data_IF_555883771349
#
_entry.id   IF_555883771349
#
_cell.length_a   1.000
_cell.length_b   1.000
_cell.length_c   1.000
_cell.angle_alpha   90.00
_cell.angle_beta   90.00
_cell.angle_gamma   90.00
#
_symmetry.space_group_name_H-M   'P 1'
#
loop_
_entity.id
_entity.type
_entity.pdbx_description
1 polymer ?
#
# COMPACT_ATOMS: atom_id res chain seq x y z
N UNK A 1 -54.12 -3.25 11.07
CA UNK A 1 -52.88 -2.07 9.55
C UNK A 1 -52.52 -1.36 10.89
N UNK A 2 -51.41 -2.10 10.86
CA UNK A 2 -50.08 -1.51 11.65
C UNK A 2 -49.10 -2.06 10.67
N UNK A 3 -48.40 -1.17 10.97
CA UNK A 3 -47.09 -0.87 10.52
C UNK A 3 -45.76 -2.22 10.71
N UNK A 4 -45.09 -2.98 9.79
CA UNK A 4 -44.23 -4.00 10.30
C UNK A 4 -42.87 -3.72 9.31
N UNK A 5 -42.30 -2.42 9.52
CA UNK A 5 -40.70 -2.32 8.91
C UNK A 5 -39.75 -3.33 9.44
N UNK A 6 -38.81 -4.08 8.52
CA UNK A 6 -38.14 -4.97 9.27
C UNK A 6 -36.73 -4.13 9.24
N UNK A 7 -36.45 -3.54 10.48
CA UNK A 7 -35.01 -3.07 11.03
C UNK A 7 -33.97 -3.50 10.70
N UNK A 8 -32.67 -3.05 10.45
CA UNK A 8 -31.39 -4.14 10.54
C UNK A 8 -30.69 -4.12 11.67
N UNK A 9 -31.08 -5.48 11.51
CA UNK A 9 -30.43 -6.01 13.10
C UNK A 9 -29.97 -7.47 13.23
N UNK A 10 -30.59 -8.60 12.16
CA UNK A 10 -30.51 -9.56 12.40
C UNK A 10 -29.02 -10.06 11.89
N UNK A 11 -28.02 -9.82 12.83
CA UNK A 11 -26.50 -10.63 12.84
C UNK A 11 -26.96 -12.16 13.02
N UNK A 12 -27.09 -12.57 11.84
CA UNK A 12 -27.19 -14.37 11.93
C UNK A 12 -25.87 -14.95 13.10
N UNK A 13 -26.30 -15.14 13.98
CA UNK A 13 -25.61 -16.11 14.54
C UNK A 13 -24.53 -17.12 14.22
N UNK A 14 -23.08 -16.68 13.79
CA UNK A 14 -22.13 -17.80 13.45
C UNK A 14 -22.53 -19.07 13.96
N UNK A 15 -22.52 -20.16 13.42
CA UNK A 15 -22.31 -21.41 13.60
C UNK A 15 -21.28 -21.68 14.65
N UNK A 16 -21.62 -22.38 15.43
CA UNK A 16 -20.51 -22.48 16.51
C UNK A 16 -19.83 -24.04 15.83
N UNK A 17 -18.42 -23.89 15.63
CA UNK A 17 -17.93 -24.75 14.86
C UNK A 17 -17.84 -25.84 15.69
N UNK A 18 -17.49 -27.26 15.20
CA UNK A 18 -17.25 -28.32 16.03
C UNK A 18 -15.91 -28.55 16.82
N UNK A 19 -15.58 -28.95 17.44
CA UNK A 19 -13.98 -29.05 18.05
C UNK A 19 -12.89 -29.29 17.28
N UNK A 20 -13.10 -29.40 16.08
CA UNK A 20 -12.05 -29.82 14.94
C UNK A 20 -12.04 -28.90 13.76
N UNK A 21 -12.74 -27.62 14.39
CA UNK A 21 -13.25 -26.23 13.68
C UNK A 21 -13.94 -26.66 12.32
N UNK A 22 -15.13 -27.35 11.91
CA UNK A 22 -15.61 -27.83 10.95
C UNK A 22 -16.56 -27.67 11.33
N UNK A 23 -17.27 -26.69 10.38
CA UNK A 23 -19.37 -26.40 10.63
C UNK A 23 -19.79 -27.41 10.87
N UNK A 24 -20.90 -27.93 11.72
CA UNK A 24 -22.25 -28.96 11.50
C UNK A 24 -22.35 -29.09 10.67
N UNK A 25 -22.97 -30.11 10.20
CA UNK A 25 -23.26 -30.81 8.86
C UNK A 25 -24.89 -29.99 8.58
N UNK A 26 -25.47 -29.79 9.54
CA UNK A 26 -26.73 -28.92 9.05
C UNK A 26 -26.69 -27.60 8.66
N UNK A 27 -25.22 -26.90 9.69
CA UNK A 27 -25.02 -25.52 9.26
C UNK A 27 -24.39 -25.48 7.68
N UNK A 28 -23.37 -26.42 7.15
CA UNK A 28 -23.15 -26.70 6.04
C UNK A 28 -24.02 -27.08 4.89
N UNK A 29 -25.15 -28.11 5.46
CA UNK A 29 -26.15 -28.21 4.40
C UNK A 29 -27.13 -26.65 3.49
N UNK A 30 -27.42 -25.92 4.98
CA UNK A 30 -27.73 -24.56 5.06
C UNK A 30 -26.72 -23.52 4.15
N UNK A 31 -25.77 -23.80 4.06
CA UNK A 31 -25.05 -22.91 3.55
C UNK A 31 -25.25 -23.13 2.15
N UNK A 32 -24.62 -24.57 1.76
CA UNK A 32 -25.11 -24.86 0.60
C UNK A 32 -26.66 -24.48 -0.37
N UNK A 33 -27.31 -24.75 0.53
CA UNK A 33 -28.55 -24.78 0.37
C UNK A 33 -28.85 -22.95 -0.35
N UNK A 34 -28.47 -22.31 0.63
CA UNK A 34 -28.37 -21.03 0.62
C UNK A 34 -27.50 -19.94 -0.50
N UNK A 35 -26.55 -20.93 -1.12
CA UNK A 35 -25.58 -20.90 -2.00
C UNK A 35 -26.48 -21.45 -3.07
N UNK A 36 -26.25 -21.89 -3.42
CA UNK A 36 -27.84 -22.89 -4.22
C UNK A 36 -28.68 -21.91 -4.87
N UNK A 37 -29.63 -21.54 -3.86
CA UNK A 37 -30.96 -20.24 -3.75
C UNK A 37 -30.33 -19.21 -4.57
N UNK A 38 -29.13 -18.97 -4.16
CA UNK A 38 -28.36 -17.26 -4.47
C UNK A 38 -28.07 -17.77 -5.59
N UNK A 39 -27.32 -18.76 -6.21
CA UNK A 39 -27.02 -18.96 -7.96
C UNK A 39 -28.41 -19.13 -8.89
N UNK A 40 -28.91 -19.90 -8.28
CA UNK A 40 -30.28 -20.24 -9.03
C UNK A 40 -31.44 -19.33 -9.34
N UNK A 41 -30.96 -18.31 -8.67
CA UNK A 41 -31.74 -16.87 -8.90
C UNK A 41 -31.98 -16.51 -10.32
N UNK A 42 -32.49 -16.34 -10.97
CA UNK A 42 -32.76 -15.98 -12.35
C UNK A 42 -32.41 -15.05 -12.69
N UNK A 43 -33.74 -13.99 -12.34
CA UNK A 43 -33.58 -12.78 -11.98
C UNK A 43 -32.50 -11.97 -12.23
N UNK A 44 -31.84 -11.93 -10.91
CA UNK A 44 -30.42 -11.36 -10.06
C UNK A 44 -29.39 -11.95 -11.37
N UNK A 45 -29.28 -13.06 -11.88
CA UNK A 45 -28.48 -13.54 -13.21
C UNK A 45 -28.29 -12.86 -13.98
N UNK A 46 -29.28 -12.36 -14.90
CA UNK A 46 -29.16 -11.19 -15.69
C UNK A 46 -29.08 -10.23 -15.72
N UNK A 47 -29.47 -9.32 -14.43
CA UNK A 47 -29.71 -7.96 -13.99
C UNK A 47 -28.02 -7.87 -13.87
N UNK A 48 -27.49 -8.71 -12.79
CA UNK A 48 -26.13 -8.91 -12.80
C UNK A 48 -25.16 -8.91 -14.26
N UNK A 49 -25.30 -10.10 -14.96
CA UNK A 49 -24.36 -9.84 -16.08
C UNK A 49 -24.63 -8.75 -17.21
N UNK A 50 -25.69 -7.83 -17.54
CA UNK A 50 -25.99 -6.74 -17.84
C UNK A 50 -25.00 -5.76 -17.32
N UNK A 51 -25.60 -5.68 -15.69
CA UNK A 51 -24.48 -4.60 -15.01
C UNK A 51 -23.05 -4.94 -15.55
N UNK A 52 -22.86 -5.93 -15.33
CA UNK A 52 -21.31 -6.31 -15.66
C UNK A 52 -20.50 -6.16 -16.74
N UNK A 53 -21.46 -6.41 -17.95
CA UNK A 53 -21.23 -6.40 -19.11
C UNK A 53 -21.01 -4.47 -19.29
N UNK A 54 -21.83 -3.50 -19.06
CA UNK A 54 -22.12 -2.56 -18.86
C UNK A 54 -20.92 -1.80 -18.02
N UNK A 55 -20.66 -1.85 -16.78
CA UNK A 55 -19.27 -1.65 -16.67
C UNK A 55 -17.91 -2.37 -16.84
N UNK A 56 -17.86 -3.34 -17.49
CA UNK A 56 -16.63 -3.74 -18.56
C UNK A 56 -16.60 -3.00 -19.62
N UNK A 57 -17.87 -2.38 -20.27
CA UNK A 57 -17.46 -1.20 -21.24
C UNK A 57 -17.01 -0.08 -21.22
N UNK A 58 -17.52 0.26 -19.94
CA UNK A 58 -17.20 1.65 -19.46
C UNK A 58 -15.71 1.99 -18.85
N UNK A 59 -15.32 0.41 -17.80
CA UNK A 59 -13.91 0.35 -18.06
C UNK A 59 -13.02 0.50 -19.30
N UNK A 60 -13.34 -0.54 -19.85
CA UNK A 60 -12.11 -0.62 -21.74
C UNK A 60 -12.31 0.92 -22.09
N UNK A 61 -13.70 1.56 -22.00
CA UNK A 61 -13.62 2.58 -22.71
C UNK A 61 -12.54 3.75 -21.81
N UNK A 62 -12.87 3.88 -20.66
CA UNK A 62 -12.14 5.06 -20.04
C UNK A 62 -10.90 4.60 -19.92
N UNK A 63 -10.16 3.30 -20.01
CA UNK A 63 -8.93 2.64 -19.93
C UNK A 63 -8.18 3.09 -21.46
N UNK A 64 -9.35 2.99 -22.11
CA UNK A 64 -8.90 3.85 -23.81
C UNK A 64 -8.52 4.98 -23.96
N UNK A 65 -9.53 6.19 -23.28
CA UNK A 65 -9.21 7.38 -23.08
C UNK A 65 -8.12 7.84 -22.30
N UNK A 66 -7.55 6.87 -21.79
CA UNK A 66 -6.50 7.19 -21.16
C UNK A 66 -6.69 7.58 -19.38
N UNK A 67 -7.90 7.18 -18.88
CA UNK A 67 -8.66 7.50 -17.48
C UNK A 67 -7.89 7.03 -16.20
N UNK A 68 -7.47 6.79 -15.22
CA UNK A 68 -6.79 6.28 -14.36
C UNK A 68 -7.87 4.85 -13.83
N UNK A 69 -7.80 3.98 -13.52
CA UNK A 69 -8.70 2.75 -13.14
C UNK A 69 -8.98 3.78 -12.04
N UNK A 70 -8.11 3.90 -11.13
CA UNK A 70 -8.50 4.17 -9.45
C UNK A 70 -9.47 5.48 -9.37
N UNK A 71 -9.54 6.18 -10.14
CA UNK A 71 -10.67 7.13 -10.56
C UNK A 71 -12.00 6.95 -11.01
N UNK A 72 -12.01 5.72 -11.83
CA UNK A 72 -12.99 4.91 -12.48
C UNK A 72 -13.78 3.85 -11.29
N UNK A 73 -13.07 3.48 -10.77
CA UNK A 73 -13.61 2.63 -9.56
C UNK A 73 -13.92 3.22 -8.59
N UNK A 74 -13.19 4.43 -8.09
CA UNK A 74 -14.14 5.48 -6.81
C UNK A 74 -15.39 5.50 -7.93
N UNK A 75 -16.06 6.37 -8.81
CA UNK A 75 -17.28 6.59 -8.98
C UNK A 75 -18.04 5.14 -8.90
N UNK A 76 -17.87 4.14 -9.79
CA UNK A 76 -18.35 2.95 -9.48
C UNK A 76 -18.57 1.83 -8.29
N UNK A 77 -17.91 2.65 -7.04
CA UNK A 77 -17.88 1.72 -6.28
C UNK A 77 -16.73 0.31 -5.85
N UNK A 78 -16.20 0.31 -6.68
CA UNK A 78 -15.51 -0.60 -6.82
C UNK A 78 -14.04 -0.40 -6.58
N UNK A 79 -13.18 -1.78 -5.97
CA UNK A 79 -11.37 -1.50 -6.11
C UNK A 79 -11.12 -1.33 -7.19
N UNK A 80 -10.01 -0.31 -7.29
CA UNK A 80 -9.05 0.20 -8.53
C UNK A 80 -8.63 -1.75 -9.26
N UNK A 81 -8.46 -2.68 -8.97
CA UNK A 81 -8.38 -4.00 -9.39
C UNK A 81 -9.34 -4.16 -9.55
N UNK A 82 -10.38 -4.38 -9.19
CA UNK A 82 -11.86 -4.99 -9.16
C UNK A 82 -12.00 -4.25 -11.42
N UNK A 83 -11.58 -2.94 -11.07
CA UNK A 83 -12.03 -1.99 -12.47
C UNK A 83 -11.03 -2.02 -13.56
N UNK A 84 -9.86 -2.88 -13.36
CA UNK A 84 -8.87 -3.60 -13.82
C UNK A 84 -9.36 -4.52 -14.43
N UNK A 85 -9.50 -5.67 -13.92
CA UNK A 85 -10.05 -6.73 -14.32
C UNK A 85 -11.56 -6.90 -15.37
N UNK A 86 -12.59 -5.94 -15.19
CA UNK A 86 -13.32 -5.43 -15.63
C UNK A 86 -13.09 -5.01 -16.76
N UNK A 87 -12.15 -4.02 -16.89
CA UNK A 87 -11.21 -3.61 -18.52
C UNK A 87 -10.30 -4.52 -19.33
N UNK A 88 -9.96 -5.28 -18.53
CA UNK A 88 -9.18 -6.64 -18.92
C UNK A 88 -10.03 -8.00 -19.61
N UNK A 89 -11.61 -7.91 -19.41
CA UNK A 89 -12.45 -8.87 -20.00
C UNK A 89 -12.73 -8.26 -21.25
N UNK A 90 -12.35 -9.60 -22.28
CA UNK A 90 -12.96 -9.71 -23.38
C UNK A 90 -13.80 -8.67 -24.50
N UNK A 91 -14.27 -7.62 -23.75
CA UNK A 91 -14.75 -6.92 -24.94
C UNK A 91 -13.66 -6.32 -26.31
N UNK A 92 -14.21 -6.60 -27.56
CA UNK A 92 -13.26 -6.91 -28.66
C UNK A 92 -13.68 -5.66 -28.97
N UNK A 93 -15.22 -5.66 -29.16
CA UNK A 93 -15.41 -4.31 -29.84
C UNK A 93 -16.44 -3.48 -28.61
N UNK A 94 -15.81 -2.09 -28.40
CA UNK A 94 -16.43 -0.93 -27.45
C UNK A 94 -17.83 -0.27 -28.49
N UNK A 95 -18.25 -0.30 -27.62
CA UNK A 95 -19.38 0.20 -28.23
C UNK A 95 -19.63 1.86 -28.39
N UNK A 96 -20.05 2.32 -29.26
CA UNK A 96 -19.43 3.66 -29.84
C UNK A 96 -19.99 4.34 -28.57
N UNK A 97 -20.95 4.41 -27.99
CA UNK A 97 -21.88 5.37 -27.35
C UNK A 97 -20.90 5.78 -25.97
N UNK A 98 -20.20 4.29 -25.77
CA UNK A 98 -19.22 4.27 -24.68
C UNK A 98 -17.92 4.76 -24.37
N UNK A 99 -17.79 5.08 -25.75
CA UNK A 99 -16.13 5.59 -26.31
C UNK A 99 -16.69 7.64 -25.97
N UNK A 100 -17.87 7.34 -26.41
CA UNK A 100 -18.41 9.00 -25.91
C UNK A 100 -18.62 9.88 -24.71
N UNK A 101 -18.38 8.74 -24.34
CA UNK A 101 -18.79 9.38 -22.71
C UNK A 101 -17.38 9.80 -22.12
N UNK A 102 -15.99 9.28 -22.62
CA UNK A 102 -15.05 9.69 -21.52
C UNK A 102 -14.13 10.43 -23.02
N UNK A 103 -14.05 11.65 -22.82
CA UNK A 103 -13.08 12.61 -23.13
C UNK A 103 -11.25 12.13 -22.73
N UNK A 104 -10.71 12.61 -23.63
CA UNK A 104 -8.95 12.23 -23.70
C UNK A 104 -8.52 12.57 -22.10
N UNK A 105 -8.24 11.78 -21.13
CA UNK A 105 -7.84 12.32 -19.97
C UNK A 105 -6.57 12.95 -19.73
N UNK A 106 -6.48 14.39 -19.28
CA UNK A 106 -5.59 15.68 -19.17
C UNK A 106 -5.21 15.10 -17.92
N UNK A 107 -3.92 14.55 -17.24
CA UNK A 107 -3.01 14.39 -16.43
C UNK A 107 -2.98 15.89 -16.02
N UNK A 108 -3.76 15.80 -14.34
CA UNK A 108 -3.61 17.80 -14.10
C UNK A 108 -1.85 17.17 -13.46
N UNK A 109 -1.02 18.46 -13.79
CA UNK A 109 0.36 18.74 -13.09
C UNK A 109 0.12 18.65 -11.79
N UNK A 110 1.34 17.42 -11.38
CA UNK A 110 1.63 17.39 -10.20
C UNK A 110 1.83 19.34 -9.05
N UNK A 111 1.12 19.35 -8.26
CA UNK A 111 1.19 21.06 -7.29
C UNK A 111 2.96 20.68 -7.28
N UNK A 112 3.41 22.23 -7.92
CA UNK A 112 5.16 22.65 -7.07
C UNK A 112 5.31 21.96 -5.92
N UNK A 113 5.99 21.01 -4.85
CA UNK A 113 6.71 20.77 -3.98
C UNK A 113 7.31 21.66 -3.29
N UNK A 114 6.69 22.59 -2.44
CA UNK A 114 7.50 23.65 -1.95
C UNK A 114 9.12 23.05 -1.29
N UNK A 115 10.01 23.72 -1.12
CA UNK A 115 10.71 23.27 -0.71
C UNK A 115 11.12 23.21 0.99
N UNK A 116 10.98 22.33 1.26
CA UNK A 116 11.25 21.78 2.85
C UNK A 116 12.27 22.05 3.52
N UNK A 117 13.05 23.24 4.08
CA UNK A 117 13.96 23.02 5.17
C UNK A 117 13.69 22.15 6.15
N UNK A 118 14.81 21.45 6.08
CA UNK A 118 15.24 20.31 6.76
C UNK A 118 16.14 20.54 8.19
N UNK A 119 16.27 19.95 9.05
CA UNK A 119 17.13 19.50 9.99
C UNK A 119 18.05 18.42 9.33
N UNK A 120 19.34 18.78 9.46
CA UNK A 120 20.41 17.76 8.77
C UNK A 120 21.65 16.75 10.07
N UNK A 121 21.99 15.94 9.80
CA UNK A 121 23.19 15.63 10.90
C UNK A 121 24.45 16.73 10.03
N UNK A 122 24.88 17.17 11.75
CA UNK A 122 26.13 17.78 12.11
C UNK A 122 26.96 16.67 11.20
N UNK A 123 28.49 16.84 11.07
CA UNK A 123 29.63 15.88 11.09
C UNK A 123 30.22 15.01 12.26
N UNK A 124 29.83 15.71 13.06
CA UNK A 124 29.94 15.69 14.97
C UNK A 124 28.66 14.23 15.55
N UNK A 125 27.42 14.33 15.02
CA UNK A 125 26.67 13.73 15.18
C UNK A 125 26.24 12.39 14.24
N UNK A 126 27.16 12.76 13.29
CA UNK A 126 27.21 11.99 12.52
C UNK A 126 28.34 10.72 12.58
N UNK A 127 29.41 11.27 12.84
CA UNK A 127 30.19 10.71 13.58
C UNK A 127 30.20 9.84 14.63
N UNK A 128 29.44 9.82 15.89
CA UNK A 128 28.61 9.51 17.08
C UNK A 128 28.02 8.92 16.72
N UNK A 129 27.01 8.97 15.92
CA UNK A 129 26.11 7.92 15.61
C UNK A 129 26.45 6.39 14.39
N UNK A 130 27.89 6.63 14.19
CA UNK A 130 28.53 5.83 13.46
C UNK A 130 29.55 4.95 14.62
N UNK A 131 29.92 5.55 15.32
CA UNK A 131 30.97 4.67 16.60
C UNK A 131 29.55 4.03 17.56
N UNK A 132 28.51 4.76 17.61
CA UNK A 132 27.52 3.39 18.79
C UNK A 132 27.03 2.65 17.70
N UNK A 133 26.67 2.72 16.48
CA UNK A 133 26.40 2.20 15.36
C UNK A 133 27.28 0.85 15.82
N UNK A 134 28.81 0.86 15.33
CA UNK A 134 29.46 -0.28 15.76
C UNK A 134 29.44 -1.28 16.77
N UNK A 135 29.32 -0.33 18.08
CA UNK A 135 29.65 -0.88 19.49
C UNK A 135 28.29 -1.16 20.22
N UNK A 136 27.26 -0.99 19.03
CA UNK A 136 25.74 -1.56 19.26
C UNK A 136 25.61 -2.84 18.20
N UNK A 137 26.13 -2.96 17.12
CA UNK A 137 26.61 -4.00 15.75
C UNK A 137 27.38 -5.22 17.21
N UNK A 138 28.21 -5.10 17.57
CA UNK A 138 29.03 -6.33 18.37
C UNK A 138 28.51 -6.99 19.55
N UNK A 139 27.06 -5.95 19.71
CA UNK A 139 25.74 -7.13 20.89
C UNK A 139 25.25 -7.94 20.37
N UNK A 140 25.77 -8.81 19.94
CA UNK A 140 25.49 -10.11 19.16
C UNK A 140 25.21 -11.00 20.52
N UNK A 141 24.28 -10.85 21.56
CA UNK A 141 24.19 -11.99 22.58
C UNK A 141 23.17 -11.47 23.97
N UNK A 142 22.82 -12.39 24.36
CA UNK A 142 22.39 -11.97 26.29
C UNK A 142 23.22 -11.28 26.88
N UNK A 143 23.69 -9.85 26.68
CA UNK A 143 24.68 -9.33 27.56
C UNK A 143 23.66 -8.71 28.99
N UNK A 144 24.83 -8.69 30.17
CA UNK A 144 23.94 -7.78 31.16
C UNK A 144 24.07 -6.47 31.06
N UNK A 145 22.73 -5.93 31.78
CA UNK A 145 22.21 -4.54 31.37
C UNK A 145 23.15 -3.35 31.37
N UNK A 146 23.71 -3.36 32.43
CA UNK A 146 25.06 -2.41 32.86
C UNK A 146 26.22 -3.00 32.07
N UNK A 147 26.13 -4.18 30.86
CA UNK A 147 27.59 -3.73 29.91
C UNK A 147 27.67 -2.77 29.32
N UNK A 148 28.92 -2.44 28.89
CA UNK A 148 29.11 -0.99 28.11
C UNK A 148 28.68 -1.41 26.89
N UNK A 149 28.05 -2.80 26.08
CA UNK A 149 27.42 -2.93 24.47
C UNK A 149 26.16 -2.57 24.50
N UNK A 150 25.16 -3.21 25.88
CA UNK A 150 24.10 -2.81 26.37
C UNK A 150 23.86 -0.71 26.81
N UNK A 151 24.40 -0.47 27.04
CA UNK A 151 24.62 1.12 27.15
C UNK A 151 24.56 1.39 25.72
N UNK A 152 25.42 1.73 25.46
CA UNK A 152 25.81 1.70 23.86
C UNK A 152 24.36 1.73 23.15
N UNK A 153 23.61 0.63 22.65
CA UNK A 153 22.41 0.47 22.36
C UNK A 153 21.58 0.83 22.71
N UNK A 154 22.03 1.34 24.07
CA UNK A 154 20.44 2.46 24.49
C UNK A 154 20.86 4.13 24.05
N UNK A 155 21.28 4.39 24.16
CA UNK A 155 21.88 5.42 23.86
C UNK A 155 21.97 5.75 22.02
N UNK A 156 22.23 4.51 21.34
CA UNK A 156 22.58 4.58 19.65
C UNK A 156 20.90 4.81 19.90
N UNK A 157 20.14 4.12 20.07
CA UNK A 157 18.62 4.09 20.07
C UNK A 157 17.71 5.27 20.34
N UNK A 158 18.40 6.02 21.79
CA UNK A 158 17.56 7.71 22.02
C UNK A 158 18.03 8.63 20.74
N UNK A 159 19.30 8.13 20.31
CA UNK A 159 19.81 9.54 19.04
C UNK A 159 19.28 9.39 18.40
N UNK A 160 19.31 8.08 17.60
CA UNK A 160 18.36 8.01 16.08
C UNK A 160 16.71 8.50 16.30
N UNK A 161 16.20 8.37 17.63
CA UNK A 161 14.44 8.92 17.97
C UNK A 161 15.39 10.52 18.00
N UNK A 162 15.82 11.02 18.95
CA UNK A 162 16.03 12.45 18.55
C UNK A 162 16.33 12.92 17.46
N UNK A 163 16.88 12.56 16.62
CA UNK A 163 17.58 13.53 15.69
C UNK A 163 16.10 13.17 14.33
N UNK A 164 15.44 12.50 14.40
CA UNK A 164 14.31 11.59 13.73
C UNK A 164 12.88 12.81 14.16
N UNK A 165 12.93 13.10 15.40
CA UNK A 165 11.77 13.85 15.90
C UNK A 165 12.23 15.25 15.61
N UNK A 166 13.26 15.75 15.69
CA UNK A 166 14.12 17.10 14.93
C UNK A 166 13.82 17.11 13.17
N UNK A 167 13.40 16.27 12.81
CA UNK A 167 13.02 15.60 10.91
C UNK A 167 14.32 15.19 10.14
N UNK A 168 15.08 15.12 11.11
CA UNK A 168 16.42 14.05 10.13
C UNK A 168 16.19 13.07 9.25
N UNK A 169 16.64 12.89 8.11
CA UNK A 169 15.61 12.14 7.29
C UNK A 169 16.03 10.65 7.71
N UNK A 170 15.54 9.86 7.65
CA UNK A 170 16.12 8.15 7.97
C UNK A 170 17.41 7.88 6.78
N UNK A 171 17.33 8.98 5.70
CA UNK A 171 18.34 8.25 4.27
C UNK A 171 19.68 8.66 5.20
N UNK A 172 19.67 9.91 5.76
CA UNK A 172 21.02 10.23 6.34
C UNK A 172 21.64 9.62 7.67
N UNK A 173 20.42 9.42 8.58
CA UNK A 173 20.83 8.33 9.79
C UNK A 173 21.15 7.07 9.46
N UNK A 174 20.50 6.31 7.86
CA UNK A 174 20.95 4.94 7.53
C UNK A 174 22.79 5.14 6.91
N UNK A 175 23.05 6.33 6.43
CA UNK A 175 24.20 6.54 5.82
C UNK A 175 25.34 6.65 7.06
N UNK A 176 24.82 7.05 8.07
CA UNK A 176 25.36 7.56 9.25
C UNK A 176 26.08 6.42 9.45
N UNK A 177 24.93 5.45 9.84
CA UNK A 177 24.84 4.38 10.87
C UNK A 177 25.44 3.05 9.72
N UNK A 178 25.39 3.01 8.83
CA UNK A 178 25.35 2.00 7.99
C UNK A 178 24.78 0.48 8.14
N UNK A 179 23.45 0.98 9.10
CA UNK A 179 23.05 -0.16 9.59
C UNK A 179 22.06 -0.82 9.03
N UNK A 180 21.74 -0.03 7.47
CA UNK A 180 20.69 -1.14 6.53
C UNK A 180 20.80 -0.91 5.29
N UNK A 181 21.30 -1.78 4.78
CA UNK A 181 21.41 -2.02 3.00
C UNK A 181 22.81 -1.23 2.35
N UNK A 182 23.56 -2.86 1.95
CA UNK A 182 24.14 -3.24 1.09
C UNK A 182 22.29 -3.70 0.53
N UNK A 183 22.53 -3.09 -0.59
CA UNK A 183 21.27 -2.93 -1.11
C UNK A 183 22.64 -3.90 -2.42
N UNK A 184 23.05 -4.47 -2.85
CA UNK A 184 23.95 -4.76 -4.12
C UNK A 184 24.48 -3.41 -5.56
N UNK A 185 25.07 -2.09 -4.41
CA UNK A 185 25.50 -1.98 -5.08
C UNK A 185 26.79 -2.81 -6.09
N UNK A 186 26.59 -3.44 -7.11
CA UNK A 186 27.08 -4.21 -8.15
C UNK A 186 28.74 -3.26 -8.28
N UNK A 187 30.27 -3.61 -7.49
CA UNK A 187 31.28 -3.02 -7.84
C UNK A 187 31.53 -2.05 -8.75
N UNK A 188 30.61 -1.95 -10.23
CA UNK A 188 30.81 -1.16 -11.01
C UNK A 188 30.48 0.59 -10.80
N UNK A 189 30.09 0.83 -9.49
CA UNK A 189 29.21 1.89 -9.07
C UNK A 189 29.87 2.82 -8.11
N UNK A 190 31.29 2.42 -7.41
CA UNK A 190 32.63 2.87 -6.49
C UNK A 190 33.03 4.19 -7.22
N UNK A 191 32.41 4.68 -8.51
CA UNK A 191 33.03 6.43 -8.92
C UNK A 191 32.07 7.01 -8.92
N UNK A 192 30.78 6.58 -8.54
CA UNK A 192 29.47 7.51 -8.73
C UNK A 192 28.89 7.92 -7.18
N UNK A 193 28.88 9.70 -7.47
CA UNK A 193 28.46 9.95 -6.23
C UNK A 193 26.97 9.24 -5.54
N UNK A 194 27.07 9.22 -4.77
CA UNK A 194 25.79 8.20 -3.80
C UNK A 194 24.08 8.52 -4.39
N UNK A 195 23.46 8.46 -5.59
CA UNK A 195 22.61 8.77 -6.24
C UNK A 195 21.33 7.72 -5.70
N UNK A 196 20.91 8.04 -4.14
CA UNK A 196 20.15 7.70 -3.53
C UNK A 196 18.93 7.72 -3.96
N UNK A 197 18.23 6.76 -4.56
CA UNK A 197 17.23 6.60 -5.03
C UNK A 197 16.06 5.99 -3.63
N UNK A 198 15.33 7.24 -3.31
CA UNK A 198 14.38 7.14 -2.43
C UNK A 198 13.48 7.59 -3.53
N UNK A 199 12.35 6.17 -3.57
CA UNK A 199 11.06 5.89 -4.61
C UNK A 199 10.82 7.83 -4.84
N UNK A 200 10.90 7.75 -6.14
CA UNK A 200 10.14 8.53 -6.60
C UNK A 200 10.94 10.22 -6.89
N UNK A 201 12.13 10.20 -6.28
CA UNK A 201 12.51 11.84 -6.65
C UNK A 201 14.09 12.25 -7.09
N UNK A 202 14.20 12.50 -8.29
CA UNK A 202 15.13 12.90 -9.13
C UNK A 202 15.42 14.23 -8.52
N UNK A 203 16.03 14.57 -7.38
CA UNK A 203 16.34 16.06 -6.40
C UNK A 203 18.06 15.42 -6.86
N UNK A 204 18.25 16.74 -7.57
CA UNK A 204 20.15 17.51 -7.97
C UNK A 204 20.17 18.14 -6.70
N UNK A 205 21.28 17.81 -5.94
CA UNK A 205 21.60 18.43 -4.57
C UNK A 205 22.65 19.29 -5.51
N UNK A 206 22.89 20.61 -5.30
CA UNK A 206 24.20 21.26 -5.42
C UNK A 206 24.60 21.23 -4.53
N UNK A 207 26.06 21.05 -3.95
CA UNK A 207 26.78 21.70 -2.96
C UNK A 207 27.05 23.19 -3.35
N UNK A 208 26.57 23.96 -2.09
CA UNK A 208 27.09 25.25 -2.04
C UNK A 208 28.70 25.19 -1.94
N UNK A 209 29.67 25.80 -2.20
CA UNK A 209 31.15 25.93 -2.23
C UNK A 209 31.04 26.51 -0.71
#
# INVERSE_FOLDING_TARGET
>A
MTDGTPGPGDRQAVPATNDDGRLPRAAREALEAAYRAYADAPARSAEQKRWSAEISALAAAGRAAGWPMRLLAQVCGVSAERMRQFAAGRLRDLPPEAKALFPQYKRPRPAARKAVERAHLSVDEAAELRELAKLAGQNTGSHAADSPAAQASRRFTALVRGHHDRGVIWAEISDATRMWTAWPLTEGETGLEPLVRVSGLRQRIARAQ
#
